data_IF_856102782649
#
_entry.id   IF_856102782649
#
_cell.length_a   1.000
_cell.length_b   1.000
_cell.length_c   1.000
_cell.angle_alpha   90.00
_cell.angle_beta   90.00
_cell.angle_gamma   90.00
#
_symmetry.space_group_name_H-M   'P 1'
#
loop_
_entity.id
_entity.type
_entity.pdbx_description
1 polymer ?
#
# COMPACT_ATOMS: atom_id res chain seq x y z
N UNK A 1 -1.37 31.38 -15.71
CA UNK A 1 -0.86 29.64 -16.19
C UNK A 1 -0.08 29.46 -15.53
N UNK A 2 0.74 29.46 -14.61
CA UNK A 2 1.98 28.90 -13.92
C UNK A 2 1.56 27.87 -12.67
N UNK A 3 0.36 27.99 -12.14
CA UNK A 3 -0.46 27.15 -11.34
C UNK A 3 -0.51 25.43 -11.51
N UNK A 4 -0.54 25.01 -13.10
CA UNK A 4 -0.94 23.73 -13.11
C UNK A 4 0.22 22.73 -13.27
N UNK A 5 1.48 23.43 -13.82
CA UNK A 5 2.77 22.59 -13.74
C UNK A 5 3.28 21.93 -12.46
N UNK A 6 2.96 22.64 -11.48
CA UNK A 6 3.68 21.79 -10.02
C UNK A 6 2.50 20.38 -9.71
N UNK A 7 1.39 20.69 -9.68
CA UNK A 7 0.77 19.36 -9.33
C UNK A 7 0.72 17.91 -10.64
N UNK A 8 1.61 18.49 -11.51
CA UNK A 8 1.97 16.92 -12.68
C UNK A 8 3.38 16.24 -12.13
N UNK A 9 4.39 17.23 -10.98
CA UNK A 9 5.62 16.73 -10.71
C UNK A 9 5.19 15.79 -9.18
N UNK A 10 3.79 15.76 -8.45
CA UNK A 10 3.64 15.67 -7.25
C UNK A 10 3.22 14.11 -7.48
N UNK A 11 2.18 13.73 -8.69
CA UNK A 11 1.89 12.38 -9.22
C UNK A 11 3.04 11.96 -9.97
N UNK A 12 3.93 12.37 -10.95
CA UNK A 12 5.10 11.81 -11.40
C UNK A 12 6.18 11.32 -10.32
N UNK A 13 6.45 12.15 -9.07
CA UNK A 13 7.23 11.48 -8.11
C UNK A 13 6.69 10.10 -7.28
N UNK A 14 5.45 10.05 -7.39
CA UNK A 14 4.60 8.83 -6.53
C UNK A 14 4.87 7.42 -7.56
N UNK A 15 4.55 7.39 -8.90
CA UNK A 15 5.04 6.24 -9.67
C UNK A 15 6.55 6.54 -9.92
N UNK A 16 7.00 7.12 -10.05
CA UNK A 16 8.89 7.69 -9.92
C UNK A 16 9.29 7.10 -8.46
N UNK A 17 8.92 7.34 -7.49
CA UNK A 17 9.51 5.93 -6.53
C UNK A 17 9.55 4.82 -6.20
N UNK A 18 8.51 4.69 -6.88
CA UNK A 18 8.51 2.92 -7.19
C UNK A 18 8.79 2.23 -8.61
N UNK A 19 9.17 3.06 -10.05
CA UNK A 19 9.75 2.32 -10.61
C UNK A 19 11.23 2.95 -10.81
N UNK A 20 11.79 3.57 -9.61
CA UNK A 20 13.38 3.56 -9.53
C UNK A 20 13.63 3.35 -8.38
N UNK A 21 13.42 2.37 -8.44
CA UNK A 21 14.49 1.13 -7.55
C UNK A 21 14.53 -0.22 -7.63
N UNK A 22 15.18 -1.17 -8.07
CA UNK A 22 15.82 -2.14 -6.94
C UNK A 22 17.37 -1.65 -6.92
N UNK A 23 18.18 -1.22 -7.75
CA UNK A 23 19.67 -1.36 -7.25
C UNK A 23 20.51 -0.08 -7.70
N UNK A 24 19.52 1.16 -7.61
CA UNK A 24 20.50 2.77 -7.37
C UNK A 24 21.08 2.64 -5.83
N UNK A 25 22.51 2.52 -6.16
CA UNK A 25 23.24 3.28 -4.45
C UNK A 25 22.52 4.56 -4.28
N UNK A 26 21.94 4.87 -3.58
CA UNK A 26 21.05 5.87 -3.09
C UNK A 26 22.28 6.76 -2.48
N UNK A 27 23.29 7.80 -2.78
CA UNK A 27 23.62 8.61 -1.84
C UNK A 27 23.00 8.67 -0.49
N UNK A 28 23.95 8.40 0.72
CA UNK A 28 23.83 8.12 1.67
C UNK A 28 23.68 9.53 2.21
N UNK A 29 22.67 10.67 1.91
CA UNK A 29 22.95 12.22 2.49
C UNK A 29 21.33 12.58 2.02
N UNK A 30 20.49 11.86 2.51
CA UNK A 30 19.01 12.24 2.45
C UNK A 30 18.14 11.74 3.76
N UNK A 31 18.56 11.59 4.92
CA UNK A 31 18.38 11.50 6.24
C UNK A 31 17.05 12.57 6.66
N UNK A 32 17.17 14.01 6.37
CA UNK A 32 16.36 14.81 6.54
C UNK A 32 15.00 14.65 5.89
N UNK A 33 15.45 14.39 4.49
CA UNK A 33 14.29 14.36 3.55
C UNK A 33 13.24 13.65 4.15
N UNK A 34 13.43 11.87 4.00
CA UNK A 34 12.37 11.30 4.50
C UNK A 34 11.78 11.40 5.68
N UNK A 35 12.15 11.96 6.76
CA UNK A 35 11.92 12.75 8.10
C UNK A 35 10.90 13.45 8.06
N UNK A 36 11.15 14.16 7.29
CA UNK A 36 10.25 15.62 6.77
C UNK A 36 8.89 15.53 5.98
N UNK A 37 9.36 14.00 5.15
CA UNK A 37 7.77 13.85 4.48
C UNK A 37 6.77 12.97 5.22
N UNK A 38 7.57 11.94 6.02
CA UNK A 38 6.80 11.52 7.40
C UNK A 38 5.91 12.69 8.10
N UNK A 39 6.89 13.28 8.66
CA UNK A 39 6.10 14.66 9.34
C UNK A 39 4.66 15.43 8.65
N UNK A 40 5.25 15.76 7.30
CA UNK A 40 3.77 16.52 6.14
C UNK A 40 3.07 15.47 6.16
N UNK A 41 3.07 13.84 5.78
CA UNK A 41 2.39 13.41 5.72
C UNK A 41 1.43 13.11 6.90
N UNK A 42 1.55 13.24 8.16
CA UNK A 42 0.54 12.81 9.39
C UNK A 42 0.36 14.00 9.67
N UNK A 43 1.28 15.26 9.19
CA UNK A 43 0.36 16.56 9.38
C UNK A 43 -0.45 16.86 8.45
N UNK A 44 -1.04 16.27 7.50
CA UNK A 44 -1.77 16.34 6.15
C UNK A 44 -3.45 15.77 6.55
N UNK A 45 -3.03 14.53 7.31
CA UNK A 45 -3.83 13.62 8.08
C UNK A 45 -5.03 14.55 8.99
N UNK A 46 -3.73 14.51 9.95
CA UNK A 46 -4.23 15.30 11.25
C UNK A 46 -4.74 16.81 10.60
N UNK A 47 -4.37 17.46 9.74
CA UNK A 47 -5.06 18.77 9.52
C UNK A 47 -6.51 19.04 8.70
N UNK A 48 -6.52 17.33 7.86
CA UNK A 48 -7.61 16.87 7.32
C UNK A 48 -8.85 16.83 8.15
N UNK A 49 -8.37 15.89 9.60
CA UNK A 49 -9.71 15.46 10.48
C UNK A 49 -9.99 16.41 11.04
N UNK A 50 -9.03 17.63 11.64
CA UNK A 50 -9.47 19.08 12.14
C UNK A 50 -10.28 19.57 11.47
N UNK A 51 -10.04 19.71 9.87
CA UNK A 51 -11.51 20.62 9.34
C UNK A 51 -12.56 19.64 8.97
N UNK A 52 -12.69 18.98 9.29
CA UNK A 52 -13.82 17.99 9.33
C UNK A 52 -14.64 18.06 10.60
N UNK A 53 -13.35 18.52 11.78
CA UNK A 53 -14.23 18.64 12.76
C UNK A 53 -14.91 20.02 13.19
N UNK A 54 -14.51 20.93 12.90
CA UNK A 54 -14.72 22.20 12.37
C UNK A 54 -15.30 22.79 11.34
N UNK A 55 -15.49 21.78 10.65
CA UNK A 55 -16.97 21.75 9.38
C UNK A 55 -18.60 22.41 10.11
N UNK A 56 -19.11 23.22 10.03
CA UNK A 56 -20.06 24.10 9.77
C UNK A 56 -21.42 23.86 8.64
N UNK A 57 -22.65 23.92 8.78
CA UNK A 57 -23.41 23.92 7.51
C UNK A 57 -23.21 25.13 6.91
N UNK A 58 -23.03 25.99 7.63
CA UNK A 58 -22.51 27.35 6.61
C UNK A 58 -20.82 27.23 6.10
N UNK A 59 -20.13 26.53 6.28
CA UNK A 59 -19.18 26.11 5.46
C UNK A 59 -18.72 24.66 4.87
N UNK A 60 -19.65 23.60 4.47
CA UNK A 60 -20.01 22.81 3.34
C UNK A 60 -18.67 22.77 2.54
N UNK A 61 -18.52 23.53 1.94
CA UNK A 61 -17.24 23.77 0.79
C UNK A 61 -15.75 23.86 1.88
N UNK A 62 -15.61 23.33 2.93
CA UNK A 62 -14.42 23.33 3.59
C UNK A 62 -14.35 21.89 3.06
N UNK A 63 -15.39 21.13 3.04
CA UNK A 63 -15.60 19.61 3.56
C UNK A 63 -14.35 18.65 2.11
N UNK A 64 -14.65 19.71 0.84
CA UNK A 64 -13.83 19.24 -0.22
C UNK A 64 -12.29 18.98 -0.08
N UNK A 65 -11.87 20.40 0.40
CA UNK A 65 -10.42 20.48 0.94
C UNK A 65 -10.04 19.45 1.98
N UNK A 66 -11.23 19.50 2.94
CA UNK A 66 -10.78 18.62 4.21
C UNK A 66 -10.28 16.88 3.65
N UNK A 67 -11.16 16.45 2.85
CA UNK A 67 -11.80 15.10 2.28
C UNK A 67 -10.11 14.75 1.71
N UNK A 68 -10.18 15.96 0.51
CA UNK A 68 -8.91 15.99 -0.06
C UNK A 68 -7.88 15.57 0.90
N UNK A 69 -7.50 16.56 1.65
CA UNK A 69 -6.54 16.13 2.63
C UNK A 69 -5.94 14.88 3.78
N UNK A 70 -7.23 14.08 3.72
CA UNK A 70 -7.61 13.06 4.80
C UNK A 70 -6.85 12.01 3.39
N UNK A 71 -7.59 12.15 2.02
CA UNK A 71 -6.79 11.02 0.86
C UNK A 71 -6.08 10.86 0.82
N UNK A 72 -5.12 12.34 0.48
CA UNK A 72 -3.57 12.66 0.40
C UNK A 72 -2.47 12.21 1.77
N UNK A 73 -3.03 12.31 2.39
CA UNK A 73 -2.27 11.87 3.83
C UNK A 73 -2.68 10.65 4.19
N UNK A 74 -3.69 9.87 3.97
CA UNK A 74 -4.18 8.17 4.36
C UNK A 74 -2.99 7.50 3.40
N UNK A 75 -3.56 7.84 1.63
CA UNK A 75 -2.30 7.32 1.01
C UNK A 75 -0.87 7.35 1.02
N UNK A 76 -0.65 8.41 1.59
CA UNK A 76 0.82 9.02 1.94
C UNK A 76 1.17 7.90 2.99
N UNK A 77 0.45 8.03 3.80
CA UNK A 77 0.57 7.06 5.45
C UNK A 77 0.60 5.66 5.46
N UNK A 78 0.14 5.22 3.99
CA UNK A 78 -0.08 3.66 3.87
C UNK A 78 1.20 3.09 2.91
N UNK A 79 1.69 3.96 2.24
CA UNK A 79 3.27 3.67 1.22
C UNK A 79 4.63 3.51 2.21
N UNK A 80 4.37 4.91 2.98
CA UNK A 80 5.32 5.15 4.24
C UNK A 80 6.00 3.80 4.91
N UNK A 81 4.78 3.26 5.26
CA UNK A 81 4.30 2.10 5.98
C UNK A 81 4.81 0.94 5.51
N UNK A 82 4.45 0.83 4.05
CA UNK A 82 5.09 -0.80 3.37
C UNK A 82 6.27 -0.64 3.55
N UNK A 83 7.20 0.13 3.39
CA UNK A 83 9.07 -0.07 4.02
C UNK A 83 9.33 -0.89 5.24
N UNK A 84 8.23 -0.70 5.64
CA UNK A 84 8.31 -2.00 7.10
C UNK A 84 8.55 -3.78 6.60
N UNK A 85 7.27 -3.79 5.59
CA UNK A 85 7.59 -5.12 5.00
C UNK A 85 9.12 -5.46 4.23
N UNK A 86 9.41 -4.26 3.99
CA UNK A 86 11.54 -5.19 3.30
C UNK A 86 11.75 -5.61 4.71
N UNK A 87 11.73 -5.54 6.18
CA UNK A 87 12.39 -6.31 6.94
C UNK A 87 12.43 -7.31 7.25
N UNK A 88 10.97 -7.83 6.80
CA UNK A 88 10.73 -9.12 7.56
C UNK A 88 11.00 -10.75 5.58
N UNK A 89 12.01 -10.18 4.86
CA UNK A 89 12.45 -11.16 4.20
C UNK A 89 11.49 -11.72 3.13
N UNK A 90 11.87 -13.29 3.34
CA UNK A 90 10.62 -14.31 2.88
C UNK A 90 9.12 -14.24 3.53
N UNK A 91 8.67 -13.23 3.89
CA UNK A 91 7.40 -12.76 4.67
C UNK A 91 6.85 -11.20 4.18
N UNK A 92 7.94 -10.91 3.70
CA UNK A 92 7.35 -9.45 2.67
C UNK A 92 6.18 -9.09 1.89
N UNK A 93 5.93 -10.21 1.30
CA UNK A 93 4.51 -9.68 0.29
C UNK A 93 3.48 -9.66 1.54
N UNK A 94 3.52 -11.22 2.67
CA UNK A 94 2.32 -11.34 3.62
C UNK A 94 2.05 -10.08 3.75
N UNK A 95 3.40 -9.24 4.60
CA UNK A 95 3.16 -8.15 5.60
C UNK A 95 3.22 -6.95 4.83
N UNK A 96 3.02 -6.32 3.60
CA UNK A 96 2.94 -5.18 3.08
C UNK A 96 1.11 -5.35 2.27
N UNK A 97 0.83 -6.56 2.23
CA UNK A 97 -0.96 -7.41 1.89
C UNK A 97 -1.32 -6.96 3.20
N UNK A 98 -0.80 -7.14 4.43
CA UNK A 98 -1.71 -6.97 5.22
C UNK A 98 -1.76 -5.42 5.37
N UNK A 99 -1.01 -4.41 5.48
CA UNK A 99 -0.97 -3.01 5.91
C UNK A 99 -2.06 -2.65 4.54
N UNK A 100 -1.94 -2.84 3.61
CA UNK A 100 -3.32 -2.66 2.78
C UNK A 100 -4.04 -3.35 3.15
N UNK A 101 -4.88 -4.35 3.15
CA UNK A 101 -5.95 -4.97 4.20
C UNK A 101 -6.35 -3.92 5.18
N UNK A 102 -5.51 -3.66 6.23
CA UNK A 102 -5.93 -2.84 7.72
C UNK A 102 -6.13 -1.47 6.95
N UNK A 103 -5.17 -0.89 5.62
CA UNK A 103 -5.72 0.62 5.70
C UNK A 103 -6.91 0.15 4.79
N UNK A 104 -7.80 -0.58 4.08
CA UNK A 104 -8.36 -0.64 3.36
C UNK A 104 -10.16 -1.23 4.21
N UNK A 105 -9.57 -1.44 5.21
CA UNK A 105 -10.62 -1.86 6.83
C UNK A 105 -10.50 -0.49 7.77
N UNK A 106 -10.29 0.50 7.71
CA UNK A 106 -9.66 1.63 8.34
C UNK A 106 -11.14 2.31 7.67
N UNK A 107 -11.77 2.34 7.00
CA UNK A 107 -13.21 2.76 6.58
C UNK A 107 -13.70 2.56 7.26
N UNK A 108 -14.29 1.72 7.57
CA UNK A 108 -15.08 1.66 8.92
C UNK A 108 -15.04 2.18 10.28
N UNK A 109 -14.05 3.10 10.20
CA UNK A 109 -13.84 3.91 11.50
C UNK A 109 -15.42 4.93 11.15
N UNK A 110 -15.78 4.86 9.74
CA UNK A 110 -16.59 5.84 9.36
C UNK A 110 -18.11 5.15 10.24
N UNK A 111 -18.13 4.23 10.13
CA UNK A 111 -19.38 3.34 10.67
C UNK A 111 -19.23 3.47 12.41
N UNK A 112 -17.85 3.44 12.95
CA UNK A 112 -18.09 3.31 14.12
C UNK A 112 -18.67 5.17 14.75
N UNK A 113 -18.07 6.32 13.48
CA UNK A 113 -18.63 7.20 13.72
C UNK A 113 -20.26 7.72 13.84
N UNK A 114 -20.09 6.90 12.72
CA UNK A 114 -21.95 7.04 12.64
C UNK A 114 -22.95 6.31 13.90
N UNK A 115 -22.54 5.18 14.03
CA UNK A 115 -23.16 4.46 15.26
C UNK A 115 -22.82 5.36 16.73
N UNK A 116 -21.73 6.27 16.97
CA UNK A 116 -21.58 6.90 18.34
C UNK A 116 -22.33 7.98 18.08
N UNK A 117 -22.70 8.50 16.72
CA UNK A 117 -23.28 9.56 16.39
C UNK A 117 -25.02 9.52 16.92
N UNK A 118 -25.43 8.01 16.25
CA UNK A 118 -26.84 7.66 16.78
C UNK A 118 -26.97 7.73 17.78
N UNK A 119 -26.25 7.32 18.63
CA UNK A 119 -26.26 7.32 20.05
C UNK A 119 -25.80 8.60 21.23
N UNK A 120 -26.11 9.41 20.39
CA UNK A 120 -25.76 11.07 20.90
C UNK A 120 -24.63 11.87 20.95
N UNK A 121 -23.66 10.89 20.21
CA UNK A 121 -22.47 12.16 20.51
C UNK A 121 -21.93 12.50 19.41
N UNK A 122 -21.67 13.69 19.75
CA UNK A 122 -21.41 14.72 18.38
C UNK A 122 -20.45 14.45 17.35
N UNK A 123 -20.67 14.81 16.26
CA UNK A 123 -19.75 14.22 15.05
C UNK A 123 -18.51 14.62 15.57
N UNK A 124 -18.42 15.97 16.07
CA UNK A 124 -17.44 17.31 16.09
C UNK A 124 -16.45 16.18 17.40
N UNK A 125 -17.34 15.99 18.71
CA UNK A 125 -16.34 15.02 19.13
C UNK A 125 -15.79 14.06 18.88
N UNK A 126 -15.99 13.14 18.08
CA UNK A 126 -15.69 12.07 17.33
C UNK A 126 -14.34 12.20 16.53
N UNK A 127 -14.22 13.58 15.64
CA UNK A 127 -13.02 13.58 14.93
C UNK A 127 -12.24 14.39 15.37
N UNK A 128 -12.36 15.24 16.49
CA UNK A 128 -11.51 15.66 17.33
C UNK A 128 -10.85 14.35 18.31
N UNK A 129 -11.73 13.57 18.71
CA UNK A 129 -10.75 12.47 19.42
C UNK A 129 -10.11 11.58 18.19
N UNK A 130 -10.57 11.58 17.03
CA UNK A 130 -9.90 10.98 15.52
C UNK A 130 -8.11 11.55 15.47
N UNK A 131 -8.44 13.39 15.95
CA UNK A 131 -7.36 14.14 15.55
C UNK A 131 -6.32 14.04 16.11
N UNK A 132 -7.32 13.94 17.91
CA UNK A 132 -5.96 13.42 19.10
C UNK A 132 -5.12 12.29 18.70
N UNK A 133 -5.73 11.09 18.21
CA UNK A 133 -4.86 9.97 18.15
C UNK A 133 -4.24 9.84 16.97
N UNK A 134 -4.37 10.90 15.81
CA UNK A 134 -3.51 11.12 14.85
C UNK A 134 -2.14 11.63 15.46
N UNK A 135 -2.23 12.65 16.48
CA UNK A 135 -1.24 13.61 17.17
C UNK A 135 -0.47 12.12 17.65
N UNK A 136 -0.85 11.03 18.22
CA UNK A 136 -0.18 10.30 18.95
C UNK A 136 0.85 9.55 17.75
N UNK A 137 0.25 9.52 16.83
CA UNK A 137 1.03 8.75 15.23
C UNK A 137 2.41 9.79 14.89
N UNK A 138 1.86 11.63 15.16
CA UNK A 138 3.10 12.35 15.53
C UNK A 138 4.27 12.16 16.24
N UNK A 139 4.12 11.74 17.62
CA UNK A 139 4.83 11.65 18.71
C UNK A 139 5.82 10.11 17.93
N UNK A 140 4.96 9.19 17.87
CA UNK A 140 5.67 8.10 17.44
C UNK A 140 6.48 7.96 16.50
N UNK A 141 6.17 8.99 14.86
CA UNK A 141 7.44 8.99 14.36
C UNK A 141 8.64 10.35 14.67
N UNK A 142 8.22 11.14 15.62
CA UNK A 142 9.42 11.52 16.40
C UNK A 142 10.29 10.84 17.13
N UNK A 143 9.82 9.86 17.76
CA UNK A 143 10.39 8.51 19.20
C UNK A 143 11.05 7.99 18.48
N UNK A 144 10.23 6.59 17.56
CA UNK A 144 10.19 5.50 16.94
C UNK A 144 10.83 5.10 15.19
N UNK A 145 10.42 6.39 14.54
CA UNK A 145 10.78 5.99 13.14
C UNK A 145 12.14 6.34 12.62
N UNK A 146 12.76 5.31 11.96
CA UNK A 146 14.56 5.73 11.47
C UNK A 146 13.94 6.78 10.70
N UNK A 147 15.13 7.22 10.70
CA UNK A 147 15.71 8.87 9.77
C UNK A 147 15.85 8.47 8.12
N UNK A 148 15.89 6.84 8.06
CA UNK A 148 17.02 6.07 6.82
C UNK A 148 15.48 4.87 6.12
N UNK A 149 15.40 5.20 4.93
CA UNK A 149 14.98 3.89 3.93
C UNK A 149 15.57 3.11 4.40
N UNK A 150 14.65 1.94 4.76
CA UNK A 150 14.95 0.85 4.58
C UNK A 150 15.82 -0.29 3.04
N UNK A 151 16.93 -0.41 2.91
CA UNK A 151 16.93 -1.09 1.83
C UNK A 151 16.33 -2.66 1.48
N UNK A 152 16.23 -3.45 0.33
CA UNK A 152 15.72 -4.37 0.08
C UNK A 152 17.11 -5.21 -1.01
N UNK A 153 17.59 -6.17 -0.87
CA UNK A 153 17.54 -7.09 0.26
C UNK A 153 18.57 -5.98 1.84
N UNK A 154 18.23 -6.70 3.12
CA UNK A 154 18.40 -5.98 3.87
C UNK A 154 19.63 -6.46 4.55
N UNK A 155 21.18 -5.68 4.82
CA UNK A 155 22.36 -6.04 4.48
C UNK A 155 22.55 -7.19 6.23
N UNK A 156 23.20 -8.27 6.12
CA UNK A 156 23.91 -8.62 7.14
C UNK A 156 24.04 -8.66 8.77
N UNK A 157 24.10 -6.93 8.68
CA UNK A 157 24.12 -6.20 10.32
C UNK A 157 23.24 -4.76 10.01
N UNK A 158 21.95 -4.66 9.87
CA UNK A 158 21.17 -3.93 9.70
C UNK A 158 20.22 -3.82 11.31
N UNK A 159 20.33 -3.36 12.09
CA UNK A 159 19.98 -2.68 13.30
C UNK A 159 18.86 -1.67 12.96
N UNK A 160 17.33 -2.13 13.71
CA UNK A 160 16.04 -0.91 13.64
C UNK A 160 15.78 -0.77 15.16
N UNK A 161 15.78 0.44 15.69
CA UNK A 161 14.98 0.66 16.97
C UNK A 161 16.22 1.17 17.47
N UNK A 162 15.56 1.73 18.63
CA UNK A 162 16.21 2.50 19.97
C UNK A 162 17.33 1.78 20.36
N UNK A 163 18.78 2.12 20.23
CA UNK A 163 19.92 1.69 20.92
C UNK A 163 19.94 2.42 22.28
N UNK A 164 19.47 1.28 23.23
CA UNK A 164 19.72 1.53 24.76
C UNK A 164 21.05 0.79 24.78
N UNK A 165 22.00 1.40 24.77
CA UNK A 165 23.21 1.05 25.67
C UNK A 165 24.18 0.16 24.90
N UNK A 166 25.19 -0.05 24.70
CA UNK A 166 26.23 -0.90 23.70
C UNK A 166 26.55 -1.29 25.00
N UNK A 167 26.83 -2.87 24.70
CA UNK A 167 28.57 -3.57 25.48
C UNK A 167 29.02 -4.43 23.97
N UNK A 168 30.33 -3.38 24.22
CA UNK A 168 31.09 -4.07 23.28
C UNK A 168 31.97 -5.38 23.75
N UNK A 169 31.68 -6.09 23.24
CA UNK A 169 32.71 -7.10 22.96
C UNK A 169 33.52 -7.78 22.24
N UNK A 170 34.87 -6.80 22.18
CA UNK A 170 35.75 -7.19 21.13
C UNK A 170 36.51 -8.81 21.33
N UNK A 171 36.33 -9.34 20.15
CA UNK A 171 36.97 -10.23 20.49
C UNK A 171 37.84 -10.44 18.92
N UNK A 172 39.18 -10.20 18.73
CA UNK A 172 40.72 -10.68 17.90
C UNK A 172 41.13 -11.73 18.32
N UNK A 173 40.88 -12.61 17.15
CA UNK A 173 42.31 -13.77 17.05
C UNK A 173 41.36 -14.80 16.12
N UNK A 174 42.44 -15.03 14.58
CA UNK A 174 43.42 -14.87 14.45
C UNK A 174 44.04 -14.77 13.03
N UNK A 175 44.99 -13.95 12.96
CA UNK A 175 46.04 -14.25 12.05
C UNK A 175 46.76 -15.13 12.06
N UNK A 176 47.31 -16.24 10.86
CA UNK A 176 48.30 -17.34 10.62
C UNK A 176 48.41 -17.54 9.11
N UNK A 177 49.27 -16.21 8.82
CA UNK A 177 50.25 -17.24 7.79
C UNK A 177 50.54 -18.02 6.38
N UNK A 178 50.58 -17.58 5.59
CA UNK A 178 51.03 -18.18 4.22
C UNK A 178 51.79 -17.45 3.09
N UNK A 179 53.50 -17.21 3.36
CA UNK A 179 53.70 -16.47 1.96
C UNK A 179 54.52 -17.54 0.49
N UNK A 180 53.80 -16.81 -0.45
CA UNK A 180 54.96 -16.96 -1.69
C UNK A 180 54.52 -15.92 -2.65
N UNK A 181 55.62 -15.11 -3.39
CA UNK A 181 55.94 -14.68 -4.56
C UNK A 181 56.29 -15.43 -5.61
N UNK A 182 55.78 -14.80 -7.13
CA UNK A 182 56.42 -15.03 -8.09
C UNK A 182 55.60 -13.75 -9.30
N UNK A 183 56.40 -13.88 -10.29
CA UNK A 183 56.48 -12.35 -11.09
C UNK A 183 55.75 -12.94 -12.93
N UNK A 184 55.50 -12.23 -13.68
CA UNK A 184 54.95 -12.05 -15.00
C UNK A 184 54.37 -13.42 -16.07
N UNK A 185 53.53 -12.96 -16.15
CA UNK A 185 53.19 -12.43 -18.12
C UNK A 185 52.26 -12.78 -18.58
N UNK A 186 51.46 -12.20 -19.76
CA UNK A 186 50.27 -12.14 -20.36
C UNK A 186 49.61 -13.13 -20.70
N UNK A 187 48.22 -12.93 -20.77
CA UNK A 187 47.38 -12.44 -22.12
C UNK A 187 46.10 -13.27 -21.14
N UNK A 188 45.04 -12.34 -22.36
CA UNK A 188 43.69 -11.72 -21.78
C UNK A 188 42.35 -12.86 -21.75
N UNK A 189 41.63 -12.98 -21.10
CA UNK A 189 40.15 -13.77 -21.22
C UNK A 189 38.97 -13.32 -20.14
N UNK A 190 38.18 -12.90 -21.10
CA UNK A 190 37.21 -12.16 -21.11
C UNK A 190 36.30 -13.09 -19.85
N UNK A 191 35.46 -12.07 -19.39
CA UNK A 191 34.30 -12.24 -18.40
C UNK A 191 33.57 -11.78 -17.75
N UNK A 192 32.71 -11.03 -18.73
CA UNK A 192 31.02 -10.30 -18.71
C UNK A 192 31.04 -10.32 -17.48
N UNK A 193 31.20 -9.16 -16.39
CA UNK A 193 30.29 -8.65 -15.54
C UNK A 193 28.97 -7.96 -16.68
N UNK A 194 28.39 -8.65 -16.58
CA UNK A 194 26.94 -7.75 -17.18
C UNK A 194 26.30 -6.56 -16.34
N UNK A 195 26.79 -5.71 -15.94
CA UNK A 195 26.08 -4.52 -15.37
C UNK A 195 24.61 -4.45 -16.36
N UNK A 196 23.84 -5.23 -15.29
CA UNK A 196 22.36 -4.36 -15.96
C UNK A 196 22.21 -3.22 -16.06
N UNK A 197 22.37 -3.09 -17.07
CA UNK A 197 21.45 -1.93 -17.67
C UNK A 197 20.14 -1.43 -17.11
N UNK A 198 20.36 -0.42 -16.18
CA UNK A 198 19.16 0.35 -15.22
C UNK A 198 18.37 1.08 -16.44
N UNK A 199 16.96 0.46 -17.09
CA UNK A 199 16.17 0.94 -17.65
C UNK A 199 16.29 2.45 -17.59
N UNK A 200 15.86 3.15 -18.35
CA UNK A 200 15.44 4.86 -18.42
C UNK A 200 14.16 4.99 -17.21
N UNK A 201 13.86 5.26 -16.29
CA UNK A 201 12.46 5.94 -15.81
C UNK A 201 11.02 5.95 -16.80
N UNK A 202 11.69 5.96 -17.80
CA UNK A 202 10.59 6.86 -18.98
C UNK A 202 10.25 5.81 -19.81
N UNK A 203 11.42 4.86 -20.40
CA UNK A 203 11.53 3.90 -20.56
C UNK A 203 10.62 2.48 -19.66
N UNK A 204 10.27 2.36 -18.74
CA UNK A 204 9.84 1.39 -17.31
C UNK A 204 8.06 1.74 -17.73
N UNK A 205 8.00 3.84 -17.86
CA UNK A 205 6.55 4.08 -17.95
C UNK A 205 5.86 3.92 -18.77
N UNK A 206 7.13 3.67 -20.15
CA UNK A 206 6.10 3.12 -21.46
C UNK A 206 6.01 1.77 -22.05
N UNK A 207 6.78 1.19 -20.62
CA UNK A 207 6.46 -0.39 -21.49
C UNK A 207 4.83 -1.18 -22.03
N UNK A 208 5.01 -1.81 -22.72
CA UNK A 208 3.97 -2.32 -23.22
C UNK A 208 2.77 -3.15 -21.60
N UNK A 209 3.82 -3.41 -20.61
CA UNK A 209 3.86 -4.35 -20.16
C UNK A 209 3.15 -3.38 -18.98
N UNK A 210 3.82 -2.30 -18.22
CA UNK A 210 3.64 -1.52 -17.61
C UNK A 210 1.75 -0.81 -17.93
N UNK A 211 1.75 -0.10 -19.08
CA UNK A 211 0.37 0.17 -19.65
C UNK A 211 -0.35 -0.87 -19.69
N UNK A 212 -0.16 -1.80 -19.99
CA UNK A 212 -1.86 -3.21 -20.06
C UNK A 212 -2.27 -3.12 -18.62
N UNK A 213 -1.11 -3.12 -17.66
CA UNK A 213 -1.42 -3.37 -16.22
C UNK A 213 -2.59 -2.64 -15.64
N UNK A 214 -1.46 -0.83 -15.93
CA UNK A 214 -2.14 0.07 -15.65
C UNK A 214 -3.74 0.32 -16.13
N UNK A 215 -3.94 -0.18 -17.02
CA UNK A 215 -4.91 -0.55 -17.74
C UNK A 215 -5.76 -1.38 -17.29
N UNK A 216 -5.32 -2.18 -16.51
CA UNK A 216 -6.26 -3.06 -15.98
C UNK A 216 -6.31 -3.15 -14.83
N UNK A 217 -5.82 -2.48 -14.23
CA UNK A 217 -6.21 -2.29 -12.41
C UNK A 217 -6.78 -0.71 -12.42
N UNK A 218 -6.72 0.16 -13.61
CA UNK A 218 -7.94 1.35 -13.71
C UNK A 218 -9.28 1.00 -13.99
N UNK A 219 -9.59 -0.36 -14.77
CA UNK A 219 -10.95 -0.90 -15.32
C UNK A 219 -11.33 -1.51 -13.95
N UNK A 220 -10.55 -2.26 -13.39
CA UNK A 220 -11.05 -2.79 -12.27
C UNK A 220 -11.55 -1.99 -11.13
N UNK A 221 -10.37 -0.75 -10.54
CA UNK A 221 -10.59 -0.01 -10.00
C UNK A 221 -12.05 0.78 -9.50
N UNK A 222 -11.92 1.40 -11.47
CA UNK A 222 -13.49 2.32 -11.64
C UNK A 222 -14.43 1.32 -11.27
N UNK A 223 -14.78 0.09 -11.78
CA UNK A 223 -15.68 -0.48 -10.99
C UNK A 223 -16.25 -0.85 -9.93
N UNK A 224 -15.19 -0.55 -8.92
CA UNK A 224 -15.39 -0.40 -7.56
C UNK A 224 -15.74 0.94 -6.97
N UNK A 225 -15.36 1.64 -7.53
CA UNK A 225 -15.91 2.94 -7.45
C UNK A 225 -17.09 3.63 -7.60
N UNK A 226 -17.66 3.07 -8.93
CA UNK A 226 -18.99 2.95 -9.72
C UNK A 226 -20.02 2.26 -8.73
N UNK A 227 -19.51 0.91 -8.25
CA UNK A 227 -20.48 0.48 -7.21
C UNK A 227 -20.58 1.63 -5.86
N UNK A 228 -19.45 1.62 -5.41
CA UNK A 228 -19.61 2.92 -4.39
C UNK A 228 -20.36 3.54 -4.05
N UNK A 229 -20.25 4.49 -5.57
CA UNK A 229 -20.55 5.82 -5.73
C UNK A 229 -22.00 5.63 -6.05
N UNK A 230 -22.99 4.29 -6.62
CA UNK A 230 -24.18 3.78 -7.12
C UNK A 230 -24.73 3.52 -5.87
N UNK A 231 -24.26 3.03 -4.84
CA UNK A 231 -24.78 1.89 -3.79
C UNK A 231 -26.29 2.56 -3.08
N UNK A 232 -26.06 3.95 -2.33
CA UNK A 232 -27.05 4.24 -2.13
C UNK A 232 -28.44 4.43 -2.53
N UNK A 233 -28.34 5.31 -4.01
CA UNK A 233 -29.35 5.40 -4.81
C UNK A 233 -29.75 3.76 -5.33
N UNK A 234 -29.21 2.70 -5.32
CA UNK A 234 -29.25 1.52 -6.26
C UNK A 234 -29.86 0.91 -4.90
N UNK A 235 -29.65 0.87 -3.20
CA UNK A 235 -30.41 0.63 -2.39
C UNK A 235 -31.46 0.82 -2.35
N UNK A 236 -32.06 2.25 -2.41
CA UNK A 236 -33.01 3.05 -2.44
C UNK A 236 -34.46 2.28 -3.23
N UNK A 237 -33.86 1.87 -4.40
CA UNK A 237 -34.61 1.85 -5.66
C UNK A 237 -34.88 0.30 -5.23
N UNK A 238 -33.49 -0.80 -5.01
CA UNK A 238 -34.37 -1.72 -4.87
C UNK A 238 -35.23 -2.24 -3.06
N UNK A 239 -35.19 -1.02 -1.93
CA UNK A 239 -35.85 -1.41 -1.36
C UNK A 239 -37.32 -0.84 -1.11
N UNK A 240 -37.34 0.10 -2.77
CA UNK A 240 -38.51 0.40 -3.10
C UNK A 240 -38.75 2.10 -1.97
N UNK A 241 -37.64 2.70 -1.39
CA UNK A 241 -37.04 3.86 -0.82
C UNK A 241 -37.16 3.54 1.07
N UNK A 242 -37.78 2.09 1.27
CA UNK A 242 -37.54 2.08 2.81
C UNK A 242 -36.19 2.32 3.52
N UNK A 243 -36.29 3.12 4.58
CA UNK A 243 -35.41 3.87 5.03
C UNK A 243 -34.45 3.36 6.36
N UNK A 244 -35.35 2.27 6.82
CA UNK A 244 -34.27 1.35 7.77
C UNK A 244 -33.71 0.27 7.18
N UNK A 245 -34.33 -0.41 5.78
CA UNK A 245 -33.62 -1.50 4.78
C UNK A 245 -32.58 -0.96 4.58
N UNK A 246 -32.50 0.20 3.72
CA UNK A 246 -31.43 0.84 3.48
C UNK A 246 -30.16 0.99 4.76
N UNK A 247 -30.45 1.53 5.46
CA UNK A 247 -30.05 1.94 6.67
C UNK A 247 -29.02 0.43 6.90
N UNK A 248 -29.92 -0.80 7.37
CA UNK A 248 -29.45 -1.91 6.94
C UNK A 248 -28.56 -2.34 6.19
N UNK A 249 -28.79 -2.00 5.26
CA UNK A 249 -27.80 -2.92 4.41
C UNK A 249 -26.32 -1.96 3.89
N UNK A 250 -26.85 -0.64 4.51
CA UNK A 250 -25.42 -0.23 4.32
C UNK A 250 -24.40 -0.09 5.61
N UNK A 251 -25.22 -0.35 6.58
CA UNK A 251 -24.37 -0.60 7.60
C UNK A 251 -23.96 -2.32 7.89
N UNK A 252 -24.53 -3.00 6.73
CA UNK A 252 -23.92 -4.56 6.58
C UNK A 252 -22.40 -4.54 5.41
N UNK A 253 -22.90 -3.19 4.53
CA UNK A 253 -21.74 -3.02 3.63
C UNK A 253 -20.38 -2.68 4.25
N UNK A 254 -20.72 -1.70 5.42
CA UNK A 254 -19.65 -1.14 6.39
C UNK A 254 -18.80 -2.04 7.12
N UNK A 255 -19.78 -3.14 7.63
CA UNK A 255 -19.25 -4.25 8.69
C UNK A 255 -18.33 -4.98 7.58
N UNK A 256 -18.82 -5.92 6.38
CA UNK A 256 -18.05 -6.22 5.72
C UNK A 256 -16.74 -5.36 5.20
N UNK A 257 -16.32 -4.38 5.09
CA UNK A 257 -15.38 -3.73 4.78
C UNK A 257 -14.55 -4.08 6.39
N UNK A 258 -15.25 -4.40 7.53
CA UNK A 258 -13.75 -4.57 8.32
C UNK A 258 -13.13 -5.99 8.11
N UNK A 259 -13.94 -7.05 7.79
CA UNK A 259 -13.47 -8.02 7.50
C UNK A 259 -12.19 -8.42 6.20
N UNK A 260 -11.93 -6.82 5.79
CA UNK A 260 -10.96 -6.79 4.54
C UNK A 260 -9.47 -7.27 5.36
N UNK A 261 -9.23 -6.84 6.42
CA UNK A 261 -7.88 -7.10 6.85
C UNK A 261 -7.17 -8.59 7.04
N UNK A 262 -8.92 -9.55 7.00
CA UNK A 262 -8.60 -11.06 7.35
C UNK A 262 -8.47 -11.30 5.75
N UNK A 263 -8.67 -10.84 4.50
CA UNK A 263 -8.91 -11.30 3.47
C UNK A 263 -7.41 -11.18 2.56
N UNK A 264 -6.88 -9.78 2.96
CA UNK A 264 -5.80 -9.51 2.40
C UNK A 264 -4.09 -10.03 2.52
N UNK A 265 -4.31 -10.58 3.67
CA UNK A 265 -2.84 -12.14 3.70
C UNK A 265 -3.12 -13.21 2.68
N UNK A 266 -4.25 -13.43 2.36
CA UNK A 266 -4.49 -14.86 1.17
C UNK A 266 -3.83 -14.37 0.12
N UNK A 267 -3.84 -13.11 -0.68
CA UNK A 267 -3.30 -13.02 -1.88
C UNK A 267 -1.99 -12.89 -1.52
N UNK A 268 -1.19 -12.91 -0.66
CA UNK A 268 -0.09 -12.56 -0.24
C UNK A 268 0.29 -14.03 -0.08
N UNK A 269 0.00 -14.63 0.65
CA UNK A 269 0.26 -16.23 1.06
C UNK A 269 0.04 -17.09 -0.52
N UNK A 270 -0.81 -16.56 -1.52
CA UNK A 270 -1.06 -17.39 -2.43
C UNK A 270 0.70 -17.31 -3.54
N UNK A 271 0.45 -15.90 -3.61
CA UNK A 271 1.92 -15.80 -4.01
C UNK A 271 3.37 -16.10 -3.37
N UNK A 272 3.13 -15.96 -2.14
CA UNK A 272 4.32 -16.24 -1.28
C UNK A 272 4.57 -17.98 -1.11
N UNK A 273 3.64 -18.63 -1.36
CA UNK A 273 3.33 -20.45 -1.63
C UNK A 273 4.19 -20.58 -2.72
N UNK A 274 3.72 -19.71 -4.27
CA UNK A 274 4.62 -20.47 -4.94
C UNK A 274 5.69 -19.79 -5.28
N UNK A 275 6.20 -18.68 -4.51
CA UNK A 275 8.12 -18.71 -4.78
C UNK A 275 8.49 -19.73 -4.20
N UNK A 276 7.91 -20.13 -3.32
CA UNK A 276 8.48 -21.33 -2.49
C UNK A 276 8.56 -22.99 -3.26
N UNK A 277 7.91 -22.93 -4.40
CA UNK A 277 8.28 -24.64 -5.27
C UNK A 277 9.56 -24.25 -5.60
N UNK A 278 9.72 -25.73 -5.67
CA UNK A 278 11.27 -25.78 -6.59
C UNK A 278 11.17 -25.27 -8.29
N UNK A 279 12.29 -24.74 -8.47
CA UNK A 279 12.25 -24.04 -9.84
C UNK A 279 12.15 -24.91 -10.61
N UNK A 280 11.69 -24.91 -11.85
CA UNK A 280 12.28 -25.91 -12.80
C UNK A 280 13.43 -25.37 -13.46
N UNK A 281 14.03 -26.72 -14.14
CA UNK A 281 15.54 -26.28 -14.60
C UNK A 281 15.87 -25.20 -15.57
N UNK A 282 16.58 -24.09 -15.42
CA UNK A 282 16.79 -23.03 -16.41
C UNK A 282 15.48 -21.99 -16.18
N UNK A 283 14.74 -21.74 -15.04
CA UNK A 283 13.74 -20.60 -14.33
C UNK A 283 14.87 -20.09 -14.10
N UNK A 284 14.03 -18.62 -14.10
CA UNK A 284 14.97 -17.69 -13.83
C UNK A 284 14.49 -16.75 -12.40
N UNK A 285 14.48 -15.99 -11.42
CA UNK A 285 14.21 -15.86 -10.23
C UNK A 285 12.79 -15.03 -10.69
N UNK A 286 12.97 -14.27 -11.88
CA UNK A 286 12.15 -13.32 -12.30
C UNK A 286 10.87 -14.05 -13.23
N UNK A 287 11.30 -15.00 -13.93
CA UNK A 287 9.84 -15.61 -14.21
C UNK A 287 8.84 -16.13 -13.50
N UNK A 288 9.86 -17.04 -12.23
CA UNK A 288 8.69 -17.58 -11.61
C UNK A 288 7.86 -16.84 -10.62
N UNK A 289 8.59 -15.92 -10.32
CA UNK A 289 7.65 -14.58 -9.32
C UNK A 289 6.98 -14.38 -10.50
N UNK A 290 7.06 -13.94 -11.34
CA UNK A 290 6.07 -13.19 -12.72
C UNK A 290 4.72 -14.53 -12.55
N UNK A 291 4.85 -15.54 -12.83
CA UNK A 291 4.21 -16.67 -13.03
C UNK A 291 3.23 -16.49 -11.49
N UNK A 292 3.88 -16.52 -10.39
CA UNK A 292 3.16 -16.48 -9.43
C UNK A 292 2.01 -15.16 -9.26
N UNK A 293 2.55 -14.26 -9.92
CA UNK A 293 2.04 -12.93 -9.60
C UNK A 293 0.56 -13.28 -11.28
N UNK A 294 0.74 -13.86 -12.36
CA UNK A 294 -0.30 -13.85 -13.09
C UNK A 294 -1.74 -14.68 -12.37
N UNK A 295 -1.70 -15.83 -11.46
CA UNK A 295 -2.24 -16.38 -10.63
C UNK A 295 -3.28 -15.19 -10.30
N UNK A 296 -2.49 -14.53 -8.98
CA UNK A 296 -2.70 -13.69 -8.45
C UNK A 296 -3.62 -12.58 -9.30
N UNK A 297 -3.56 -12.28 -10.09
CA UNK A 297 -4.29 -11.62 -11.25
C UNK A 297 -5.48 -11.38 -11.69
N UNK A 298 -5.33 -13.35 -12.16
CA UNK A 298 -6.22 -14.33 -12.64
C UNK A 298 -7.42 -14.31 -11.54
N UNK A 299 -7.39 -14.46 -10.76
CA UNK A 299 -8.50 -15.24 -9.52
C UNK A 299 -8.94 -13.38 -9.10
N UNK A 300 -7.90 -12.49 -8.96
CA UNK A 300 -8.26 -10.87 -9.09
C UNK A 300 -9.68 -10.63 -10.05
N UNK A 301 -9.10 -10.86 -11.77
CA UNK A 301 -10.01 -10.65 -12.27
C UNK A 301 -11.72 -11.44 -12.38
N UNK A 302 -11.45 -12.81 -11.72
CA UNK A 302 -12.72 -13.40 -11.91
C UNK A 302 -13.44 -13.05 -10.61
N UNK A 303 -12.83 -12.72 -9.46
CA UNK A 303 -13.21 -12.09 -8.72
C UNK A 303 -14.28 -11.47 -9.12
N UNK A 304 -13.53 -9.76 -9.81
CA UNK A 304 -14.49 -8.45 -10.08
C UNK A 304 -15.22 -8.98 -11.11
N UNK A 305 -15.56 -10.13 -11.74
CA UNK A 305 -16.00 -10.54 -13.01
C UNK A 305 -17.35 -11.36 -12.14
N UNK A 306 -17.19 -11.83 -11.32
CA UNK A 306 -18.29 -12.55 -10.21
C UNK A 306 -18.81 -11.21 -9.47
N UNK A 307 -18.16 -10.43 -8.59
CA UNK A 307 -19.03 -9.08 -8.22
C UNK A 307 -19.75 -8.15 -9.38
N UNK A 308 -19.24 -8.20 -10.57
CA UNK A 308 -19.77 -7.09 -11.32
C UNK A 308 -21.09 -8.05 -11.77
N UNK A 309 -21.53 -9.33 -11.93
CA UNK A 309 -22.59 -9.90 -12.08
C UNK A 309 -23.70 -9.29 -11.27
N UNK A 310 -23.00 -9.90 -9.63
CA UNK A 310 -23.78 -10.02 -8.79
C UNK A 310 -24.75 -8.71 -8.69
N UNK A 311 -23.54 -7.43 -8.41
CA UNK A 311 -24.12 -5.92 -8.24
C UNK A 311 -24.98 -5.83 -9.42
N UNK A 312 -25.49 -6.17 -10.54
CA UNK A 312 -25.82 -5.77 -12.06
C UNK A 312 -27.14 -7.15 -11.47
N UNK A 313 -27.33 -7.70 -11.24
CA UNK A 313 -28.68 -8.19 -10.36
C UNK A 313 -29.65 -7.41 -9.38
N UNK A 314 -30.73 -7.32 -9.96
CA UNK A 314 -31.55 -6.29 -9.07
C UNK A 314 -32.17 -7.29 -7.80
N UNK A 315 -31.18 -7.82 -6.96
CA UNK A 315 -31.93 -8.93 -6.16
C UNK A 315 -31.47 -8.40 -4.77
N UNK A 316 -32.33 -8.20 -3.75
CA UNK A 316 -31.70 -7.67 -3.01
C UNK A 316 -30.72 -8.22 -1.38
N UNK A 317 -31.21 -9.86 -1.46
CA UNK A 317 -30.42 -10.53 -0.69
C UNK A 317 -29.09 -10.81 -1.48
N UNK A 318 -29.07 -10.86 -2.46
CA UNK A 318 -27.94 -11.17 -3.41
C UNK A 318 -26.89 -9.75 -2.56
N UNK A 319 -26.78 -8.91 -2.69
CA UNK A 319 -25.95 -7.59 -2.25
C UNK A 319 -25.55 -8.40 -1.19
N UNK A 320 -25.87 -9.02 0.07
CA UNK A 320 -24.67 -9.65 0.71
C UNK A 320 -23.73 -9.92 0.07
N UNK A 321 -23.77 -11.28 -0.82
CA UNK A 321 -22.95 -11.95 -1.34
C UNK A 321 -22.00 -10.75 -2.58
N UNK A 322 -22.77 -9.66 -2.87
CA UNK A 322 -21.77 -8.67 -3.37
C UNK A 322 -20.86 -8.00 -2.27
N UNK A 323 -21.62 -7.54 -1.43
CA UNK A 323 -20.42 -6.85 -0.45
C UNK A 323 -19.43 -7.75 -0.07
N UNK A 324 -19.45 -9.16 -0.02
CA UNK A 324 -18.57 -9.84 0.43
C UNK A 324 -17.47 -10.32 -0.71
N UNK A 325 -17.58 -10.14 -2.09
CA UNK A 325 -16.92 -10.53 -3.49
C UNK A 325 -16.47 -9.11 -3.60
N UNK A 326 -17.65 -7.95 -3.11
CA UNK A 326 -16.41 -6.65 -3.32
C UNK A 326 -15.03 -6.44 -2.85
N UNK A 327 -15.26 -6.92 -0.80
CA UNK A 327 -13.97 -6.56 0.08
C UNK A 327 -12.96 -7.75 -0.67
N UNK A 328 -13.44 -8.85 -0.87
CA UNK A 328 -12.23 -10.09 -0.94
C UNK A 328 -11.83 -9.49 -2.14
N UNK A 329 -12.69 -8.85 -3.40
CA UNK A 329 -11.62 -8.40 -4.86
C UNK A 329 -10.84 -7.24 -4.49
N UNK A 330 -11.41 -6.24 -3.63
CA UNK A 330 -10.51 -5.05 -3.42
C UNK A 330 -9.70 -5.44 -2.53
N UNK A 331 -9.61 -6.50 -1.37
CA UNK A 331 -8.23 -6.76 -0.71
C UNK A 331 -7.35 -7.52 -1.83
N UNK A 332 -8.10 -8.58 -2.87
CA UNK A 332 -6.60 -8.89 -4.14
C UNK A 332 -5.81 -7.64 -4.84
N UNK A 333 -6.75 -6.74 -5.17
CA UNK A 333 -6.50 -6.17 -6.27
C UNK A 333 -5.22 -5.11 -5.74
N UNK A 334 -5.39 -4.46 -4.10
CA UNK A 334 -4.30 -3.84 -3.80
C UNK A 334 -3.36 -4.46 -3.61
N UNK A 335 -3.72 -5.50 -2.27
CA UNK A 335 -2.50 -6.31 -1.92
C UNK A 335 -1.84 -7.26 -2.74
N UNK A 336 -2.08 -7.49 -4.02
CA UNK A 336 -1.48 -7.99 -4.78
C UNK A 336 -0.67 -7.25 -6.32
N UNK A 337 -1.19 -6.67 -5.97
CA UNK A 337 -0.66 -4.65 -6.93
C UNK A 337 -0.02 -4.40 -6.08
N UNK A 338 0.29 -4.43 -5.25
CA UNK A 338 1.39 -3.73 -4.11
C UNK A 338 2.61 -4.99 -4.28
N UNK A 339 2.47 -6.17 -4.02
CA UNK A 339 3.18 -6.96 -3.94
C UNK A 339 3.92 -7.05 -4.94
N UNK A 340 3.35 -7.31 -6.16
CA UNK A 340 3.68 -7.24 -7.81
C UNK A 340 4.60 -5.68 -8.04
N UNK A 341 4.58 -5.05 -7.69
CA UNK A 341 5.01 -3.55 -7.93
C UNK A 341 6.35 -3.84 -6.89
N UNK A 342 6.60 -5.00 -5.81
CA UNK A 342 7.38 -4.86 -5.02
C UNK A 342 8.64 -6.39 -5.74
N UNK A 343 8.42 -6.42 -6.43
CA UNK A 343 8.81 -8.20 -7.02
C UNK A 343 9.12 -7.37 -8.65
N UNK A 344 8.70 -6.68 -9.54
CA UNK A 344 8.68 -5.85 -11.08
C UNK A 344 9.95 -4.90 -10.70
#
# INVERSE_FOLDING_TARGET
MQKWHQSRHQHCMFYGWYCEAPNTPRKQHDNTGMCFFFLSTRSLYTSGTLMVAFSTSALSNVLFPALSLLAVGGILFLITNMQVGNLFGSHRSTIITLYNGAFDSSSALFLVIKLLHESGISLRASFLFLSACSGIHLLRTFFLMPRKFIPYPVPDHYTYGITCGKSKTLSSKVAANGNSQSTTEETPLDQHTSVKQEKSFRECLLSRFFVWHLLWLSVMQLRHYLFIGTLNPMLHRLTAGEPSLVSQYINAFAITQLCGVLCAPWNGLIMDRHKGKPRAAGETEQEADLRASVLSLFLTALQCLLFSVCASTPYLPLQYLTFILQVLNRSFLYGGNAAFISVA
#
